data_IF_049021580336
#
_entry.id   IF_049021580336
#
_cell.length_a   1.000
_cell.length_b   1.000
_cell.length_c   1.000
_cell.angle_alpha   90.00
_cell.angle_beta   90.00
_cell.angle_gamma   90.00
#
_symmetry.space_group_name_H-M   'P 1'
#
loop_
_entity.id
_entity.type
_entity.pdbx_description
1 polymer ?
#
# COMPACT_ATOMS: atom_id res chain seq x y z
N UNK A 1 15.45 -8.04 -23.33
CA UNK A 1 15.39 -6.79 -22.71
C UNK A 1 14.62 -6.57 -21.19
N UNK A 2 15.37 -6.37 -20.47
CA UNK A 2 14.55 -6.06 -19.33
C UNK A 2 13.68 -4.21 -18.98
N UNK A 3 12.97 -4.59 -19.18
CA UNK A 3 12.29 -3.22 -19.46
C UNK A 3 12.10 -2.36 -18.12
N UNK A 4 12.76 -1.70 -17.57
CA UNK A 4 12.84 -0.53 -16.59
C UNK A 4 11.35 -0.44 -16.15
N UNK A 5 10.17 -0.88 -15.61
CA UNK A 5 8.90 0.05 -15.42
C UNK A 5 9.18 1.15 -14.93
N UNK A 6 9.18 2.52 -15.05
CA UNK A 6 9.05 3.55 -13.86
C UNK A 6 7.67 3.71 -13.60
N UNK A 7 6.99 3.25 -11.98
CA UNK A 7 5.76 3.42 -11.07
C UNK A 7 5.92 5.01 -11.22
N UNK A 8 4.88 5.94 -11.19
CA UNK A 8 4.30 7.45 -10.78
C UNK A 8 3.42 6.92 -10.03
N UNK A 9 3.07 6.35 -8.96
CA UNK A 9 2.48 6.07 -8.12
C UNK A 9 2.40 6.77 -6.66
N UNK A 10 1.69 8.17 -6.37
CA UNK A 10 1.33 8.35 -4.75
C UNK A 10 0.15 8.08 -3.76
N UNK A 11 0.60 8.11 -2.52
CA UNK A 11 -0.74 7.98 -1.93
C UNK A 11 -0.46 8.21 -0.52
N UNK A 12 -1.70 8.60 0.30
CA UNK A 12 -1.63 8.61 1.55
C UNK A 12 -2.83 8.13 2.51
N UNK A 13 -2.79 7.82 3.78
CA UNK A 13 -3.06 7.37 4.58
C UNK A 13 -3.42 8.27 5.71
N UNK A 14 -4.68 8.27 6.57
CA UNK A 14 -4.10 9.40 7.42
C UNK A 14 -5.43 9.02 8.69
N UNK A 15 -5.51 9.35 9.69
CA UNK A 15 -6.23 9.06 10.84
C UNK A 15 -6.44 10.25 11.81
N UNK A 16 -7.84 10.88 11.85
CA UNK A 16 -8.18 12.14 12.30
C UNK A 16 -8.43 11.86 13.64
N UNK A 17 -9.14 12.84 14.20
CA UNK A 17 -8.92 13.16 15.96
C UNK A 17 -10.21 12.45 15.83
N UNK A 18 -10.95 11.97 15.22
CA UNK A 18 -12.48 11.48 15.52
C UNK A 18 -11.96 10.19 15.29
N UNK A 19 -11.06 9.62 15.19
CA UNK A 19 -10.77 8.07 14.94
C UNK A 19 -11.22 7.23 13.73
N UNK A 20 -11.12 8.63 12.27
CA UNK A 20 -11.92 8.38 11.26
C UNK A 20 -10.31 7.57 9.97
N UNK A 21 -10.84 6.83 9.80
CA UNK A 21 -9.27 6.56 8.99
C UNK A 21 -9.81 6.43 7.41
N UNK A 22 -8.71 7.26 6.80
CA UNK A 22 -8.96 7.64 5.23
C UNK A 22 -7.60 7.06 4.54
N UNK A 23 -7.97 6.53 2.88
CA UNK A 23 -7.05 6.51 2.01
C UNK A 23 -7.44 6.82 1.01
N UNK A 24 -6.43 7.57 -0.14
CA UNK A 24 -6.09 8.00 -1.29
C UNK A 24 -5.04 7.41 -1.96
N UNK A 25 -5.18 7.29 -3.04
CA UNK A 25 -4.25 6.71 -3.83
C UNK A 25 -4.02 7.02 -5.80
N UNK A 26 -3.13 7.84 -6.52
CA UNK A 26 -3.26 8.29 -7.47
C UNK A 26 -2.14 8.14 -8.33
N UNK A 27 -2.19 7.83 -9.48
CA UNK A 27 -1.01 7.34 -10.75
C UNK A 27 -1.56 7.72 -11.78
N UNK A 28 -0.66 8.00 -12.51
CA UNK A 28 -0.20 8.26 -13.99
C UNK A 28 -0.38 6.28 -14.92
N UNK A 29 -0.16 5.64 -13.69
CA UNK A 29 0.00 4.02 -14.20
C UNK A 29 0.99 3.87 -15.00
N UNK A 30 1.55 2.88 -15.48
CA UNK A 30 2.95 2.24 -15.82
C UNK A 30 3.37 3.28 -17.22
N UNK A 31 4.71 3.28 -17.34
CA UNK A 31 5.34 3.66 -18.80
C UNK A 31 4.61 2.99 -19.70
N UNK A 32 4.65 3.23 -21.01
CA UNK A 32 4.27 2.41 -22.41
C UNK A 32 3.16 0.98 -22.00
N UNK A 33 2.30 2.21 -20.88
CA UNK A 33 0.89 1.34 -20.81
C UNK A 33 0.24 1.06 -22.42
N UNK A 34 -0.62 0.33 -22.45
CA UNK A 34 -1.70 -0.27 -23.57
C UNK A 34 -2.88 1.35 -23.30
N UNK A 35 -3.13 2.03 -24.39
CA UNK A 35 -4.46 2.90 -24.28
C UNK A 35 -5.77 2.56 -23.18
N UNK A 36 -6.28 3.00 -22.23
CA UNK A 36 -7.18 2.04 -21.50
C UNK A 36 -6.83 1.58 -20.59
N UNK A 37 -5.43 0.65 -20.28
CA UNK A 37 -5.35 -0.10 -19.53
C UNK A 37 -5.28 0.81 -18.09
N UNK A 38 -5.71 -0.20 -17.10
CA UNK A 38 -6.30 0.25 -15.45
C UNK A 38 -5.50 -0.26 -14.91
N UNK A 39 -4.92 -0.04 -14.10
CA UNK A 39 -3.95 -0.52 -12.62
C UNK A 39 -4.55 -0.89 -11.35
N UNK A 40 -3.80 -1.01 -10.50
CA UNK A 40 -4.93 -1.46 -9.09
C UNK A 40 -4.70 0.27 -7.94
N UNK A 41 -4.36 1.04 -8.52
CA UNK A 41 -4.86 2.51 -7.29
C UNK A 41 -6.33 3.06 -7.78
N UNK A 42 -7.25 2.74 -9.25
CA UNK A 42 -8.24 3.40 -8.59
C UNK A 42 -8.98 2.12 -8.48
N UNK A 43 -8.45 0.95 -8.19
CA UNK A 43 -9.74 -0.11 -7.61
C UNK A 43 -9.75 -0.78 -5.84
N UNK A 44 -10.90 -0.25 -5.52
CA UNK A 44 -11.07 -0.48 -4.23
C UNK A 44 -10.75 -1.93 -3.84
N UNK A 45 -10.07 -2.42 -2.75
CA UNK A 45 -9.59 -3.38 -2.13
C UNK A 45 -7.96 -4.09 -2.85
N UNK A 46 -7.62 -2.94 -4.60
CA UNK A 46 -6.39 -3.46 -4.79
C UNK A 46 -5.23 -2.54 -4.21
N UNK A 47 -5.36 -0.99 -4.59
CA UNK A 47 -4.16 -0.27 -4.24
C UNK A 47 -5.19 0.71 -3.32
N UNK A 48 -6.39 0.89 -2.96
CA UNK A 48 -6.65 1.53 -1.80
C UNK A 48 -7.80 1.18 -0.91
N UNK A 49 -7.50 1.30 0.26
CA UNK A 49 -9.00 1.12 1.13
C UNK A 49 -8.68 1.32 2.38
N UNK A 50 -9.81 1.35 3.03
CA UNK A 50 -10.15 2.24 4.58
C UNK A 50 -11.32 1.50 5.13
N UNK A 51 -11.31 1.08 6.22
CA UNK A 51 -12.46 1.02 7.17
C UNK A 51 -11.84 1.12 8.53
N UNK A 52 -12.60 2.04 9.19
CA UNK A 52 -12.36 2.30 10.77
C UNK A 52 -12.22 1.43 11.40
N UNK A 53 -12.95 -0.26 11.24
CA UNK A 53 -12.80 -1.13 12.53
C UNK A 53 -11.14 -1.52 12.10
N UNK A 54 -10.93 -1.20 10.95
CA UNK A 54 -9.73 -2.11 10.56
C UNK A 54 -8.21 -1.37 10.18
N UNK A 55 -7.68 -1.28 9.23
CA UNK A 55 -7.16 -0.24 8.71
C UNK A 55 -7.58 0.33 7.22
N UNK A 56 -6.36 1.38 7.15
CA UNK A 56 -6.20 2.51 5.97
C UNK A 56 -4.92 2.15 5.17
N UNK A 57 -5.44 1.76 4.19
CA UNK A 57 -4.18 1.20 2.94
C UNK A 57 -4.20 1.95 1.80
N UNK A 58 -2.62 2.44 1.45
CA UNK A 58 -2.67 2.83 -0.17
C UNK A 58 -1.09 2.23 -0.59
N UNK A 59 -1.39 1.60 -1.67
CA UNK A 59 -0.34 0.58 -2.32
C UNK A 59 0.65 1.40 -3.62
N UNK A 60 1.23 1.29 -4.08
CA UNK A 60 2.47 0.92 -5.51
C UNK A 60 3.20 -0.42 -5.92
N UNK A 61 2.85 -0.14 -6.89
CA UNK A 61 3.77 -1.20 -7.78
C UNK A 61 3.26 -2.05 -9.29
N UNK A 62 3.44 -3.19 -9.29
CA UNK A 62 2.52 -3.99 -10.62
C UNK A 62 1.08 -4.28 -9.95
N UNK A 63 0.78 -3.57 -10.40
CA UNK A 63 -0.93 -2.82 -10.65
C UNK A 63 -2.07 -4.60 -10.48
N UNK A 64 -1.45 -5.00 -11.82
CA UNK A 64 -1.83 -6.77 -12.12
C UNK A 64 -1.97 -7.13 -11.03
N UNK A 65 -0.68 -7.83 -10.42
CA UNK A 65 -0.56 -8.31 -9.62
C UNK A 65 -1.49 -8.18 -7.72
N UNK A 66 -1.23 -6.99 -7.90
CA UNK A 66 -2.18 -6.14 -6.92
C UNK A 66 -3.34 -6.26 -6.80
N UNK A 67 -4.05 -6.14 -7.97
CA UNK A 67 -5.47 -6.46 -8.43
C UNK A 67 -5.85 -7.93 -8.18
N UNK A 68 -5.01 -8.99 -8.44
CA UNK A 68 -4.96 -10.38 -8.40
C UNK A 68 -5.25 -10.77 -7.17
N UNK A 69 -4.50 -10.27 -6.16
CA UNK A 69 -4.08 -10.48 -4.69
C UNK A 69 -5.39 -9.98 -3.73
N UNK A 70 -5.95 -8.68 -4.48
CA UNK A 70 -6.64 -7.50 -3.85
C UNK A 70 -5.84 -6.80 -2.50
N UNK A 71 -4.41 -6.94 -2.61
CA UNK A 71 -3.63 -6.47 -1.39
C UNK A 71 -3.85 -5.83 -0.88
N UNK A 72 -4.67 -4.25 -0.78
CA UNK A 72 -5.17 -3.60 0.38
C UNK A 72 -6.03 -4.28 1.23
N UNK A 73 -7.03 -4.94 0.37
CA UNK A 73 -8.04 -6.20 1.47
C UNK A 73 -7.62 -7.13 2.18
N UNK A 74 -6.99 -7.48 1.39
CA UNK A 74 -6.22 -8.48 1.94
C UNK A 74 -5.31 -8.63 3.37
N UNK A 75 -4.95 -7.42 3.52
CA UNK A 75 -4.13 -6.33 4.49
C UNK A 75 -5.41 -6.60 5.65
N UNK A 76 -6.23 -5.63 5.50
CA UNK A 76 -7.19 -5.39 6.22
C UNK A 76 -8.16 -7.02 6.56
N UNK A 77 -8.57 -7.97 5.71
CA UNK A 77 -8.29 -9.02 5.98
C UNK A 77 -8.10 -9.70 6.74
N UNK A 78 -6.82 -9.73 7.31
CA UNK A 78 -5.71 -10.99 7.83
C UNK A 78 -5.55 -10.13 9.22
N UNK A 79 -5.91 -8.73 9.29
CA UNK A 79 -6.04 -7.64 10.37
C UNK A 79 -7.18 -8.07 11.16
N UNK A 80 -8.24 -8.00 10.98
CA UNK A 80 -9.93 -8.07 11.13
C UNK A 80 -9.96 -9.90 11.46
N UNK A 81 -9.43 -10.34 10.83
CA UNK A 81 -10.17 -12.16 10.96
C UNK A 81 -9.30 -12.75 11.71
N UNK A 82 -7.81 -12.72 11.35
CA UNK A 82 -6.64 -13.37 12.03
C UNK A 82 -5.96 -12.63 12.93
N UNK A 83 -6.34 -11.55 13.44
CA UNK A 83 -6.01 -10.28 14.39
C UNK A 83 -4.30 -10.73 14.28
N UNK A 84 -3.35 -10.90 13.27
CA UNK A 84 -2.19 -10.26 12.88
C UNK A 84 -1.98 -8.91 13.00
N UNK A 85 -0.63 -8.48 13.54
CA UNK A 85 -0.05 -7.80 13.61
C UNK A 85 0.41 -6.66 12.42
N UNK A 86 0.05 -5.58 12.05
CA UNK A 86 0.04 -4.63 11.18
C UNK A 86 1.30 -4.81 9.83
N UNK A 87 2.49 -5.09 10.31
CA UNK A 87 3.75 -5.07 9.63
C UNK A 87 3.79 -7.00 9.31
N UNK A 88 3.33 -7.73 10.07
CA UNK A 88 2.86 -9.10 9.36
C UNK A 88 1.80 -9.17 8.07
N UNK A 89 1.10 -8.78 8.47
CA UNK A 89 0.04 -8.51 7.56
C UNK A 89 0.37 -8.16 6.38
N UNK A 90 0.95 -7.02 6.25
CA UNK A 90 1.79 -6.32 5.16
C UNK A 90 2.56 -7.00 3.70
N UNK A 91 3.22 -7.50 5.36
CA UNK A 91 4.41 -8.26 4.60
C UNK A 91 4.18 -9.72 3.66
N UNK A 92 2.95 -10.21 4.39
CA UNK A 92 2.44 -11.79 3.94
C UNK A 92 1.46 -11.46 2.27
N UNK A 93 0.97 -9.92 2.57
CA UNK A 93 0.13 -9.55 1.41
C UNK A 93 1.36 -9.38 0.33
N UNK A 94 2.26 -8.80 0.57
CA UNK A 94 3.94 -8.68 0.02
C UNK A 94 3.91 -9.66 -0.98
N UNK A 95 4.07 -10.83 0.19
CA UNK A 95 4.90 -12.24 -0.27
C UNK A 95 3.83 -13.16 -1.10
N UNK A 96 2.39 -12.61 -1.46
CA UNK A 96 1.42 -13.21 -2.27
C UNK A 96 1.88 -12.30 -3.58
N UNK A 97 2.29 -11.32 -3.52
CA UNK A 97 2.10 -10.50 -4.50
C UNK A 97 3.60 -11.08 -5.66
N UNK A 98 4.91 -11.07 -4.69
CA UNK A 98 5.88 -11.42 -4.78
C UNK A 98 5.46 -12.89 -5.74
N UNK A 99 4.94 -13.49 -4.84
CA UNK A 99 4.79 -15.20 -5.57
C UNK A 99 4.25 -15.14 -7.28
N UNK A 100 3.77 -14.09 -7.42
CA UNK A 100 3.02 -13.87 -8.56
C UNK A 100 4.01 -12.93 -9.70
N UNK A 101 4.92 -12.95 -9.05
CA UNK A 101 6.07 -11.85 -9.84
C UNK A 101 5.78 -10.39 -9.94
N UNK A 102 5.22 -10.11 -8.76
CA UNK A 102 4.80 -8.45 -8.31
C UNK A 102 6.07 -8.07 -7.53
N UNK A 103 6.12 -6.50 -7.49
CA UNK A 103 6.92 -5.98 -7.34
C UNK A 103 6.32 -4.41 -6.42
N UNK A 104 6.71 -3.94 -5.34
CA UNK A 104 6.05 -2.66 -4.99
C UNK A 104 5.86 -2.60 -3.29
N UNK A 105 5.21 -1.48 -2.86
CA UNK A 105 5.25 -1.75 -1.34
C UNK A 105 3.81 -1.10 -1.02
N UNK A 106 3.67 -0.38 0.39
CA UNK A 106 2.43 -0.73 0.90
C UNK A 106 2.36 0.60 2.25
N UNK A 107 1.51 1.73 2.02
CA UNK A 107 1.39 2.09 3.72
C UNK A 107 0.29 2.03 4.61
N UNK A 108 0.18 1.40 5.72
CA UNK A 108 -0.66 1.01 6.57
C UNK A 108 -1.29 1.79 7.51
N UNK A 109 -1.91 2.00 7.92
CA UNK A 109 -2.11 2.32 8.99
C UNK A 109 -3.57 2.06 9.33
N UNK A 110 -3.53 1.78 11.45
CA UNK A 110 -4.89 1.37 12.00
C UNK A 110 -5.09 2.67 12.68
N UNK A 111 -6.64 2.07 13.63
CA UNK A 111 -7.43 3.11 14.05
C UNK A 111 -6.54 3.30 15.29
N UNK A 112 -5.48 2.75 16.00
CA UNK A 112 -5.05 3.04 17.04
C UNK A 112 -3.49 3.84 16.55
N UNK A 113 -3.49 4.01 15.75
CA UNK A 113 -2.29 5.38 15.42
C UNK A 113 -1.26 4.10 14.90
N UNK A 114 -0.85 3.10 15.07
CA UNK A 114 -0.11 2.21 14.15
C UNK A 114 -0.13 2.14 13.17
N UNK A 115 1.52 2.48 12.31
CA UNK A 115 1.55 2.21 11.05
C UNK A 115 2.72 1.20 10.59
N UNK A 116 2.84 1.16 9.22
CA UNK A 116 3.77 0.21 8.54
C UNK A 116 3.92 0.57 7.12
N UNK A 117 4.96 0.73 6.39
CA UNK A 117 5.49 1.00 5.15
C UNK A 117 6.30 -0.26 4.37
N UNK A 118 6.00 -0.83 4.06
CA UNK A 118 6.10 -2.42 3.85
C UNK A 118 6.69 -2.04 2.60
N UNK A 119 7.82 -2.66 2.03
CA UNK A 119 7.53 -3.29 0.85
C UNK A 119 8.82 -4.31 -0.08
N UNK A 120 9.02 -4.74 -0.94
CA UNK A 120 9.28 -5.74 -1.57
C UNK A 120 10.19 -5.34 -2.51
N UNK A 121 10.10 -4.48 -3.01
CA UNK A 121 10.80 -3.52 -4.09
C UNK A 121 12.69 -3.32 -3.52
N UNK A 122 13.27 -2.62 -4.44
CA UNK A 122 14.05 -2.09 -3.87
C UNK A 122 14.76 -0.94 -2.91
N UNK A 123 13.30 -0.14 -3.48
CA UNK A 123 13.32 0.68 -2.66
C UNK A 123 11.55 1.75 -2.82
N UNK A 124 11.04 2.30 -2.39
CA UNK A 124 9.73 2.57 -1.61
C UNK A 124 10.25 4.50 -1.08
N UNK A 125 9.61 5.59 -1.68
CA UNK A 125 9.75 6.83 -1.50
C UNK A 125 8.76 6.90 -0.33
N UNK A 126 8.88 7.53 0.33
CA UNK A 126 8.15 7.07 1.86
C UNK A 126 8.20 8.46 2.91
N UNK A 127 7.22 8.67 3.52
CA UNK A 127 7.53 9.37 5.41
C UNK A 127 6.16 9.33 5.45
N UNK A 128 5.61 10.02 6.90
CA UNK A 128 5.36 9.52 8.22
C UNK A 128 5.53 10.91 9.03
N UNK A 129 4.37 11.45 9.48
CA UNK A 129 4.33 12.04 10.78
C UNK A 129 2.74 11.87 11.71
N UNK A 130 3.50 11.74 13.02
CA UNK A 130 2.86 11.03 13.91
C UNK A 130 2.15 12.59 15.10
N UNK A 131 1.74 12.28 15.96
CA UNK A 131 1.14 12.91 17.21
C UNK A 131 2.17 13.70 17.62
N UNK A 132 3.45 13.31 17.86
CA UNK A 132 4.49 13.97 18.19
C UNK A 132 5.40 14.85 17.18
N UNK A 133 4.57 15.03 16.22
CA UNK A 133 5.13 16.03 15.05
C UNK A 133 6.59 15.93 14.62
N UNK A 134 7.24 15.10 14.84
CA UNK A 134 8.36 14.63 14.33
C UNK A 134 8.10 13.48 13.14
N UNK A 135 8.42 14.13 12.00
CA UNK A 135 8.39 14.14 10.46
C UNK A 135 9.51 13.23 10.01
N UNK A 136 9.22 11.61 9.38
CA UNK A 136 10.41 10.57 8.68
C UNK A 136 10.32 10.69 7.13
N UNK A 137 11.33 10.40 7.10
CA UNK A 137 11.38 10.22 5.06
C UNK A 137 12.81 9.28 4.95
N UNK A 138 12.42 8.51 4.09
CA UNK A 138 12.85 7.32 3.60
C UNK A 138 12.68 6.66 2.27
N UNK A 139 13.66 6.18 1.77
CA UNK A 139 13.87 5.95 0.21
C UNK A 139 13.80 3.80 0.54
N UNK A 140 15.58 3.97 0.71
CA UNK A 140 15.22 2.13 0.82
C UNK A 140 15.20 1.69 2.31
N UNK A 141 16.05 0.71 2.42
CA UNK A 141 15.66 -0.50 3.41
C UNK A 141 16.78 0.70 4.17
N UNK A 142 16.86 -0.25 5.57
CA UNK A 142 17.82 0.74 6.66
C UNK A 142 19.12 -0.27 6.43
#
# INVERSE_FOLDING_TARGET
>A
MMYDYKYGTVGAVALDQHGNLAAGTSTGGMTNKRYGRVGDSPIIGAGNYADNETVAVSATGSGEMFIRTLTAFNIAAQVKYQKLPLEQAAQNALDEVKAINGSGGVIVLDKSGNYTMSFNSEGMYRGTIGNDGKPLVAIYKD
#
